data_IF_144882600990
#
_entry.id   IF_144882600990
#
_cell.length_a   1.000
_cell.length_b   1.000
_cell.length_c   1.000
_cell.angle_alpha   90.00
_cell.angle_beta   90.00
_cell.angle_gamma   90.00
#
_symmetry.space_group_name_H-M   'P 1'
#
loop_
_entity.id
_entity.type
_entity.pdbx_description
1 polymer ?
#
# COMPACT_ATOMS: atom_id res chain seq x y z
N UNK A 1 14.57 14.91 -1.29
CA UNK A 1 14.56 14.45 -2.83
C UNK A 1 14.06 12.75 -2.40
N UNK A 2 13.04 12.22 -2.86
CA UNK A 2 12.56 11.03 -2.81
C UNK A 2 13.67 9.49 -3.20
N UNK A 3 13.99 8.65 -2.32
CA UNK A 3 14.84 7.72 -2.86
C UNK A 3 14.53 7.02 -4.03
N UNK A 4 15.29 6.18 -4.83
CA UNK A 4 15.02 6.00 -6.24
C UNK A 4 13.91 4.73 -5.96
N UNK A 5 14.09 3.89 -5.13
CA UNK A 5 13.47 3.15 -4.61
C UNK A 5 12.10 3.73 -4.42
N UNK A 6 11.55 4.43 -3.18
CA UNK A 6 10.21 4.77 -3.40
C UNK A 6 9.57 5.50 -4.69
N UNK A 7 10.29 5.90 -5.65
CA UNK A 7 9.59 6.58 -6.80
C UNK A 7 9.23 5.48 -7.82
N UNK A 8 10.35 4.00 -7.64
CA UNK A 8 10.10 2.67 -8.53
C UNK A 8 9.05 1.97 -7.95
N UNK A 9 8.42 2.08 -6.81
CA UNK A 9 7.40 1.43 -5.81
C UNK A 9 6.38 2.08 -6.01
N UNK A 10 6.38 3.58 -6.28
CA UNK A 10 5.15 4.70 -6.50
C UNK A 10 4.41 4.44 -7.98
N UNK A 11 5.65 4.13 -9.11
CA UNK A 11 5.74 3.79 -10.65
C UNK A 11 4.90 2.46 -10.58
N UNK A 12 5.49 1.57 -10.19
CA UNK A 12 4.93 0.25 -9.99
C UNK A 12 3.56 0.06 -9.64
N UNK A 13 3.24 0.77 -8.39
CA UNK A 13 1.79 0.92 -7.67
C UNK A 13 0.87 1.53 -8.59
N UNK A 14 1.12 2.45 -9.56
CA UNK A 14 0.46 3.24 -10.17
C UNK A 14 0.52 2.68 -11.76
N UNK A 15 1.27 1.89 -11.97
CA UNK A 15 1.05 1.13 -13.20
C UNK A 15 -0.33 0.07 -13.49
N UNK A 16 -0.31 -0.91 -11.84
CA UNK A 16 -1.37 -1.69 -11.51
C UNK A 16 -2.91 -1.15 -11.73
N UNK A 17 -3.11 0.29 -11.60
CA UNK A 17 -4.39 1.36 -12.12
C UNK A 17 -4.77 1.11 -13.55
N UNK A 18 -3.75 0.59 -13.93
CA UNK A 18 -4.28 0.43 -15.37
C UNK A 18 -4.24 -1.26 -16.36
N UNK A 19 -2.79 -1.73 -15.28
CA UNK A 19 -2.89 -3.37 -16.05
C UNK A 19 -2.95 -4.18 -14.83
N UNK A 20 -2.97 -5.40 -15.34
CA UNK A 20 -2.37 -6.65 -14.19
C UNK A 20 -1.21 -6.90 -14.25
N UNK A 21 -1.00 -6.99 -12.61
CA UNK A 21 0.64 -7.05 -12.43
C UNK A 21 1.35 -8.07 -13.68
N UNK A 22 1.06 -9.39 -14.33
CA UNK A 22 1.85 -9.98 -15.50
C UNK A 22 1.81 -9.08 -16.62
N UNK A 23 1.00 -8.07 -17.03
CA UNK A 23 1.02 -6.69 -17.88
C UNK A 23 2.30 -5.75 -17.84
N UNK A 24 2.64 -5.33 -16.42
CA UNK A 24 3.63 -4.76 -16.20
C UNK A 24 5.22 -4.99 -16.57
N UNK A 25 5.58 -3.98 -16.93
CA UNK A 25 7.07 -4.46 -17.18
C UNK A 25 8.13 -3.42 -16.94
N UNK A 26 9.23 -3.71 -16.53
CA UNK A 26 10.24 -3.54 -16.14
C UNK A 26 10.73 -2.27 -15.91
N UNK A 27 11.31 -2.03 -17.69
CA UNK A 27 11.33 -0.79 -18.52
C UNK A 27 10.27 0.18 -18.23
N UNK A 28 8.78 -0.24 -18.06
CA UNK A 28 8.03 0.75 -18.25
C UNK A 28 7.95 1.56 -16.75
N UNK A 29 8.20 0.71 -16.04
CA UNK A 29 8.36 1.45 -14.47
C UNK A 29 9.64 1.90 -14.00
N UNK A 30 10.83 1.50 -14.44
CA UNK A 30 12.00 2.56 -14.63
C UNK A 30 11.89 3.81 -15.34
N UNK A 31 11.16 3.63 -16.67
CA UNK A 31 11.21 5.09 -17.20
C UNK A 31 10.19 5.86 -16.72
N UNK A 32 8.78 5.62 -15.95
CA UNK A 32 7.95 6.22 -15.40
C UNK A 32 8.27 7.07 -13.99
N UNK A 33 9.37 6.34 -13.43
CA UNK A 33 9.70 6.22 -12.08
C UNK A 33 11.34 7.81 -12.30
N UNK A 34 11.78 7.69 -13.54
CA UNK A 34 12.97 8.76 -13.96
C UNK A 34 13.83 8.41 -13.98
N UNK A 35 14.28 6.53 -13.63
CA UNK A 35 15.44 6.21 -13.43
C UNK A 35 15.89 5.35 -14.42
N UNK A 36 17.28 5.24 -14.28
CA UNK A 36 17.82 3.68 -15.20
C UNK A 36 17.15 2.19 -14.76
N UNK A 37 17.25 1.56 -15.74
CA UNK A 37 17.08 0.39 -15.61
C UNK A 37 17.93 -0.56 -15.10
N UNK A 38 19.00 0.06 -15.02
CA UNK A 38 20.37 -0.82 -14.32
C UNK A 38 20.00 -0.60 -13.12
N UNK A 39 19.87 0.87 -12.25
CA UNK A 39 19.07 1.03 -10.72
C UNK A 39 17.91 0.31 -10.55
N UNK A 40 17.04 0.50 -11.05
CA UNK A 40 16.04 -0.90 -10.83
C UNK A 40 16.36 -1.96 -10.82
N UNK A 41 17.31 -3.10 -11.93
CA UNK A 41 17.62 -3.73 -11.45
C UNK A 41 18.61 -3.76 -10.23
N UNK A 42 19.34 -3.18 -10.37
CA UNK A 42 19.74 -3.27 -8.90
C UNK A 42 19.22 -3.21 -7.41
N UNK A 43 18.31 -2.33 -7.12
CA UNK A 43 17.14 -2.25 -5.83
C UNK A 43 16.49 -3.10 -5.66
N UNK A 44 15.99 -3.83 -7.01
CA UNK A 44 15.09 -5.08 -7.04
C UNK A 44 15.61 -6.67 -7.57
N UNK A 45 16.41 -6.21 -8.23
CA UNK A 45 17.34 -7.84 -8.88
C UNK A 45 15.89 -8.34 -9.63
N UNK A 46 14.87 -8.62 -9.71
CA UNK A 46 13.93 -8.33 -10.21
C UNK A 46 12.55 -8.05 -10.64
N UNK A 47 11.68 -8.28 -11.68
CA UNK A 47 10.57 -8.53 -11.08
C UNK A 47 9.92 -9.16 -10.20
N UNK A 48 10.37 -9.97 -9.72
CA UNK A 48 9.59 -10.89 -8.29
C UNK A 48 9.60 -10.15 -7.19
N UNK A 49 11.24 -9.69 -7.11
CA UNK A 49 11.57 -8.64 -5.95
C UNK A 49 11.31 -7.18 -5.93
N UNK A 50 11.02 -6.69 -7.23
CA UNK A 50 10.12 -5.43 -7.08
C UNK A 50 8.41 -5.74 -6.89
N UNK A 51 7.86 -6.57 -6.63
CA UNK A 51 6.38 -7.07 -6.37
C UNK A 51 6.60 -7.59 -5.74
N UNK A 52 7.55 -8.11 -4.66
CA UNK A 52 7.97 -8.75 -2.80
C UNK A 52 8.19 -7.24 -2.36
N UNK A 53 8.74 -6.22 -2.89
CA UNK A 53 9.04 -4.68 -2.33
C UNK A 53 7.74 -4.50 -2.02
N UNK A 54 6.97 -4.21 -3.57
CA UNK A 54 5.61 -3.58 -3.22
C UNK A 54 4.69 -3.85 -2.45
N UNK A 55 4.22 -5.30 -2.52
CA UNK A 55 3.62 -6.12 -1.54
C UNK A 55 4.01 -5.68 0.12
N UNK A 56 5.07 -5.54 0.06
CA UNK A 56 5.51 -5.26 1.78
C UNK A 56 5.05 -3.73 2.43
N UNK A 57 5.48 -3.14 1.07
CA UNK A 57 5.62 -1.47 1.31
C UNK A 57 3.77 -1.21 1.29
N UNK A 58 2.72 -1.79 0.81
CA UNK A 58 1.57 -1.74 0.89
C UNK A 58 0.92 -2.22 2.20
N UNK A 59 1.01 -3.77 2.63
CA UNK A 59 0.92 -4.11 3.59
C UNK A 59 1.27 -2.98 5.20
N UNK A 60 2.53 -3.05 5.45
CA UNK A 60 3.06 -1.58 5.85
C UNK A 60 2.54 -0.67 6.16
N UNK A 61 2.11 0.08 5.08
CA UNK A 61 1.24 1.23 4.95
C UNK A 61 -0.70 0.99 5.20
N UNK A 62 -0.87 -0.59 5.30
CA UNK A 62 -2.18 -0.71 5.32
C UNK A 62 -2.48 -1.21 6.82
N UNK A 63 -1.42 -1.57 7.57
CA UNK A 63 -1.20 -2.14 9.35
C UNK A 63 -1.46 -0.57 9.83
N UNK A 64 -0.41 0.66 9.21
CA UNK A 64 -0.40 1.85 10.07
C UNK A 64 -1.78 2.40 9.84
N UNK A 65 -2.44 2.02 8.77
CA UNK A 65 -4.11 2.84 8.56
C UNK A 65 -5.15 2.06 9.65
N UNK A 66 -5.07 0.67 10.08
CA UNK A 66 -5.73 -0.04 10.83
C UNK A 66 -5.20 0.51 12.13
N UNK A 67 -4.02 0.39 12.41
CA UNK A 67 -3.51 0.99 14.02
C UNK A 67 -4.16 2.62 14.20
N UNK A 68 -4.27 3.55 12.84
CA UNK A 68 -5.12 4.86 13.07
C UNK A 68 -6.23 4.81 13.08
N UNK A 69 -6.80 3.77 12.31
CA UNK A 69 -8.67 3.41 12.42
C UNK A 69 -9.29 3.37 14.01
N UNK A 70 -7.94 2.70 14.37
CA UNK A 70 -8.27 2.11 16.01
C UNK A 70 -8.27 3.05 16.91
N UNK A 71 -7.39 3.61 16.89
CA UNK A 71 -6.75 5.20 17.66
C UNK A 71 -7.81 6.46 17.42
N UNK A 72 -8.73 6.58 16.55
CA UNK A 72 -9.28 7.43 15.77
C UNK A 72 -10.95 7.13 16.39
N UNK A 73 -11.43 6.50 16.98
CA UNK A 73 -12.79 6.63 17.58
C UNK A 73 -12.72 7.43 18.90
N UNK A 74 -13.06 8.17 19.17
CA UNK A 74 -13.44 8.91 20.46
C UNK A 74 -14.10 7.97 21.59
N UNK A 75 -13.13 8.49 22.29
CA UNK A 75 -13.23 7.77 23.85
C UNK A 75 -14.57 8.88 24.41
N UNK A 76 -15.68 8.55 24.08
CA UNK A 76 -16.72 8.97 24.54
C UNK A 76 -15.78 9.37 26.57
N UNK A 77 -15.92 10.47 27.02
CA UNK A 77 -15.84 11.08 28.23
C UNK A 77 -17.11 10.26 29.00
N UNK A 78 -17.09 9.45 29.52
CA UNK A 78 -18.10 9.04 30.65
C UNK A 78 -18.51 7.25 30.20
N UNK A 79 -18.20 6.69 29.07
CA UNK A 79 -18.26 5.36 28.88
C UNK A 79 -17.63 4.09 29.99
N UNK A 80 -18.09 3.04 30.02
CA UNK A 80 -17.31 1.77 30.69
C UNK A 80 -16.54 1.66 29.85
N UNK A 81 -15.14 1.31 29.86
CA UNK A 81 -14.27 0.84 28.93
C UNK A 81 -14.12 -0.62 27.73
N UNK A 82 -15.73 -1.04 27.66
CA UNK A 82 -16.12 -1.88 26.74
C UNK A 82 -16.79 -1.28 25.92
N UNK A 83 -17.55 0.02 26.12
CA UNK A 83 -18.61 0.53 24.73
C UNK A 83 -17.98 1.03 23.63
N UNK A 84 -16.26 1.55 23.48
CA UNK A 84 -15.63 2.14 22.74
C UNK A 84 -14.60 0.83 21.85
N UNK A 85 -14.88 0.03 22.32
CA UNK A 85 -14.03 -1.08 21.96
C UNK A 85 -14.90 -1.50 20.76
N UNK A 86 -16.06 -1.70 20.97
CA UNK A 86 -17.34 -1.93 19.76
C UNK A 86 -16.91 -0.81 18.68
N UNK A 87 -16.87 -0.01 19.05
CA UNK A 87 -16.92 1.82 18.15
C UNK A 87 -15.54 1.71 17.38
N UNK A 88 -14.16 1.37 18.22
CA UNK A 88 -13.42 1.40 17.51
C UNK A 88 -12.57 0.18 16.14
N UNK A 89 -13.59 -0.59 17.17
CA UNK A 89 -13.48 -2.34 15.71
C UNK A 89 -14.19 -1.45 14.93
N UNK A 90 -15.60 -1.28 14.72
CA UNK A 90 -16.27 -0.89 13.50
C UNK A 90 -15.79 -0.06 12.60
N UNK A 91 -15.32 1.05 13.31
CA UNK A 91 -14.67 2.18 12.46
C UNK A 91 -12.86 1.30 11.69
N UNK A 92 -12.41 -0.03 12.22
CA UNK A 92 -10.93 -0.11 11.68
C UNK A 92 -12.00 -1.38 10.76
N UNK A 93 -12.74 -1.83 10.89
CA UNK A 93 -13.89 -2.85 9.64
C UNK A 93 -13.91 -1.99 8.49
N UNK A 94 -14.70 -0.85 9.17
CA UNK A 94 -15.07 0.00 7.95
C UNK A 94 -13.86 0.53 7.27
N UNK A 95 -13.07 0.94 7.84
CA UNK A 95 -11.35 1.07 7.11
C UNK A 95 -11.49 0.58 5.87
N UNK A 96 -10.71 -0.91 7.02
CA UNK A 96 -10.05 -2.07 6.10
C UNK A 96 -11.21 -2.08 4.57
N UNK A 97 -12.91 -2.04 4.96
CA UNK A 97 -13.37 -2.83 3.63
C UNK A 97 -13.09 -1.73 2.23
N UNK A 98 -13.06 -0.21 3.07
CA UNK A 98 -13.19 0.92 2.05
C UNK A 98 -11.30 0.88 1.34
N UNK A 99 -10.43 0.60 2.00
CA UNK A 99 -9.06 0.78 1.50
C UNK A 99 -8.61 -0.76 0.96
N UNK A 100 -9.54 -1.85 0.61
CA UNK A 100 -9.33 -3.02 0.46
C UNK A 100 -9.86 -3.05 -0.91
N UNK A 101 -11.32 -2.38 -1.06
CA UNK A 101 -11.88 -2.04 -2.35
C UNK A 101 -11.25 -1.20 -3.14
N UNK A 102 -10.62 -0.02 -2.49
CA UNK A 102 -10.05 0.92 -3.22
C UNK A 102 -8.47 0.33 -3.96
N UNK A 103 -7.68 -0.46 -3.25
CA UNK A 103 -6.04 -0.77 -3.58
C UNK A 103 -6.28 -1.63 -5.07
N UNK A 104 -5.77 -0.90 -6.15
CA UNK A 104 -4.96 -1.60 -6.88
C UNK A 104 -3.91 -2.85 -7.26
N UNK A 105 -3.43 -3.39 -6.03
CA UNK A 105 -3.17 -4.54 -5.94
C UNK A 105 -3.97 -5.10 -5.96
N UNK A 106 -5.07 -5.16 -4.85
CA UNK A 106 -5.92 -6.12 -4.60
C UNK A 106 -7.16 -6.31 -5.86
N UNK A 107 -6.65 -5.55 -6.78
CA UNK A 107 -8.01 -5.45 -8.08
C UNK A 107 -7.04 -6.15 -9.24
N UNK A 108 -5.26 -6.34 -8.92
CA UNK A 108 -4.62 -6.38 -10.00
C UNK A 108 -3.91 -8.19 -9.71
N UNK A 109 -4.71 -8.57 -8.82
CA UNK A 109 -3.87 -10.21 -8.88
C UNK A 109 -4.17 -10.76 -9.58
#
# INVERSE_FOLDING_TARGET
MPAARELLLDAAFAALRTRPWNGVRMVDVAAAAGVSRQTLYNEFGSKDGLARALVRREAEAFLAGVERALAAAPATAGTVAGTDAGARCAAAACWILRTARANPLVRAA
#
